data_IF_266751150339
#
_entry.id   IF_266751150339
#
_cell.length_a   1.000
_cell.length_b   1.000
_cell.length_c   1.000
_cell.angle_alpha   90.00
_cell.angle_beta   90.00
_cell.angle_gamma   90.00
#
_symmetry.space_group_name_H-M   'P 1'
#
loop_
_entity.id
_entity.type
_entity.pdbx_description
1 polymer ?
#
# COMPACT_ATOMS: atom_id res chain seq x y z
N UNK A 1 1.99 5.58 -14.23
CA UNK A 1 2.15 4.38 -14.29
C UNK A 1 2.99 3.89 -15.57
N UNK A 2 4.03 3.68 -15.28
CA UNK A 2 4.81 3.00 -16.30
C UNK A 2 4.24 1.62 -17.14
N UNK A 3 4.23 1.63 -18.79
CA UNK A 3 3.62 0.56 -18.86
C UNK A 3 4.69 -0.10 -19.08
N UNK A 4 4.05 -1.36 -18.64
CA UNK A 4 4.68 -2.85 -18.69
C UNK A 4 5.64 -3.14 -17.14
N UNK A 5 5.59 -2.68 -16.45
CA UNK A 5 6.18 -3.13 -14.97
C UNK A 5 5.28 -4.36 -14.18
N UNK A 6 5.66 -5.63 -14.07
CA UNK A 6 4.17 -6.25 -13.47
C UNK A 6 4.30 -5.26 -12.02
N UNK A 7 2.49 -5.74 -11.53
CA UNK A 7 2.25 -5.01 -10.30
C UNK A 7 2.16 -6.08 -9.22
N UNK A 8 2.21 -5.70 -7.76
CA UNK A 8 1.66 -6.66 -7.14
C UNK A 8 0.74 -6.05 -6.37
N UNK A 9 -0.69 -6.24 -6.17
CA UNK A 9 -1.73 -5.71 -5.21
C UNK A 9 -1.79 -6.26 -3.77
N UNK A 10 -1.51 -5.83 -2.84
CA UNK A 10 -2.00 -6.64 -1.14
C UNK A 10 -3.21 -6.13 -1.09
N UNK A 11 -4.19 -6.47 -1.07
CA UNK A 11 -5.34 -6.48 -0.58
C UNK A 11 -5.73 -6.68 0.58
N UNK A 12 -5.71 -5.33 1.73
CA UNK A 12 -5.99 -5.37 3.21
C UNK A 12 -7.12 -5.84 3.79
N UNK A 13 -8.22 -6.30 3.00
CA UNK A 13 -9.41 -6.54 3.39
C UNK A 13 -10.03 -5.59 4.63
N UNK A 14 -10.64 -7.06 5.48
CA UNK A 14 -10.98 -6.41 7.13
C UNK A 14 -10.18 -6.97 7.94
N UNK A 15 -8.63 -7.33 7.83
CA UNK A 15 -7.87 -8.24 8.57
C UNK A 15 -7.76 -7.44 9.75
N UNK A 16 -7.79 -7.60 10.56
CA UNK A 16 -7.21 -6.17 12.17
C UNK A 16 -5.96 -5.90 11.68
N UNK A 17 -4.72 -6.05 11.21
CA UNK A 17 -3.25 -5.96 11.44
C UNK A 17 -3.62 -5.11 9.23
N UNK A 18 -5.18 -5.15 9.01
CA UNK A 18 -4.81 -4.23 7.81
C UNK A 18 -5.35 -2.93 7.84
N UNK A 19 -5.90 -2.40 9.03
CA UNK A 19 -6.47 -1.21 9.25
C UNK A 19 -5.87 -0.08 10.31
N UNK A 20 -6.20 0.86 10.42
CA UNK A 20 -6.01 1.74 11.67
C UNK A 20 -4.24 2.18 11.13
N UNK A 21 -3.71 2.25 12.61
CA UNK A 21 -2.37 1.90 13.08
C UNK A 21 -1.36 1.28 12.23
N UNK A 22 -2.06 -0.24 12.39
CA UNK A 22 -0.99 -1.75 11.90
C UNK A 22 -1.22 -1.58 10.08
N UNK A 23 -2.60 -1.21 9.49
CA UNK A 23 -2.30 -1.33 8.49
C UNK A 23 -1.43 -0.02 7.39
N UNK A 24 -1.53 1.24 8.49
CA UNK A 24 -0.69 2.16 7.93
C UNK A 24 0.85 1.66 8.07
N UNK A 25 1.60 0.86 8.99
CA UNK A 25 2.44 0.50 9.26
C UNK A 25 2.87 -0.30 8.01
N UNK A 26 1.69 -1.34 7.70
CA UNK A 26 2.01 -2.49 6.68
C UNK A 26 2.32 -1.08 5.35
N UNK A 27 1.48 -0.46 4.82
CA UNK A 27 1.25 0.31 3.96
C UNK A 27 3.16 1.30 3.90
N UNK A 28 3.65 1.78 5.18
CA UNK A 28 4.88 2.22 4.94
C UNK A 28 6.06 1.25 4.77
N UNK A 29 5.94 -0.09 4.72
CA UNK A 29 6.81 -0.91 4.55
C UNK A 29 7.00 -0.95 3.31
N UNK A 30 5.53 -1.11 2.47
CA UNK A 30 5.55 -1.53 1.10
C UNK A 30 5.86 0.22 0.45
N UNK A 31 6.13 0.77 0.82
CA UNK A 31 6.08 1.75 0.21
C UNK A 31 7.58 2.52 0.29
N UNK A 32 8.31 1.62 1.29
CA UNK A 32 9.92 1.65 1.31
C UNK A 32 10.38 0.90 0.34
N UNK A 33 9.94 -0.55 0.14
CA UNK A 33 10.40 -1.78 -1.29
C UNK A 33 10.07 -1.28 -2.33
N UNK A 34 9.09 -0.03 -2.76
CA UNK A 34 8.22 0.22 -3.83
C UNK A 34 9.76 1.09 -4.00
N UNK A 35 10.23 1.76 -3.68
CA UNK A 35 11.81 2.51 -4.08
C UNK A 35 12.71 1.29 -4.49
N UNK A 36 12.61 0.21 -4.38
CA UNK A 36 13.39 -0.75 -5.41
C UNK A 36 13.18 -0.64 -6.63
N UNK A 37 14.22 -0.36 -7.83
CA UNK A 37 14.35 -0.95 -9.36
C UNK A 37 13.44 -1.89 -9.71
N UNK A 38 12.30 -1.83 -10.44
CA UNK A 38 11.24 -2.96 -10.92
C UNK A 38 10.09 -3.28 -10.02
N UNK A 39 10.50 -2.80 -9.11
CA UNK A 39 9.13 -2.95 -7.79
C UNK A 39 7.78 -2.19 -8.36
N UNK A 40 6.90 -2.52 -8.50
CA UNK A 40 5.36 -1.42 -8.50
C UNK A 40 4.59 -2.22 -7.41
N UNK A 41 3.94 -1.66 -6.31
CA UNK A 41 3.35 -1.87 -5.28
C UNK A 41 2.36 -1.26 -5.08
N UNK A 42 0.86 -1.82 -4.94
CA UNK A 42 -0.24 -0.99 -4.84
C UNK A 42 -0.92 -1.46 -3.70
N UNK A 43 -1.34 -1.16 -2.25
CA UNK A 43 -2.36 -1.10 -1.21
C UNK A 43 -3.49 -1.30 -1.57
N UNK A 44 -4.31 -1.94 -1.47
CA UNK A 44 -5.58 -2.14 -1.78
C UNK A 44 -6.37 -2.14 -0.08
N UNK A 45 -6.85 -0.80 0.23
CA UNK A 45 -7.14 -0.50 1.99
C UNK A 45 -8.54 -0.19 1.83
N UNK A 46 -9.04 -0.24 3.05
CA UNK A 46 -10.26 -0.52 3.39
C UNK A 46 -10.78 1.20 2.77
N UNK A 47 -12.40 1.28 3.18
CA UNK A 47 -13.01 3.26 2.47
C UNK A 47 -12.71 3.82 3.72
N UNK A 48 -12.65 3.88 4.63
CA UNK A 48 -12.57 4.39 5.68
C UNK A 48 -11.01 4.76 6.11
N UNK A 49 -9.95 4.09 6.26
CA UNK A 49 -8.48 4.61 5.46
C UNK A 49 -8.00 4.98 4.63
N UNK A 50 -8.61 5.07 3.75
CA UNK A 50 -8.17 5.25 2.39
C UNK A 50 -7.66 6.83 1.97
N UNK A 51 -8.36 7.73 3.11
CA UNK A 51 -7.92 9.12 3.20
C UNK A 51 -6.56 9.48 3.76
N UNK A 52 -6.18 8.93 4.97
CA UNK A 52 -5.19 9.02 5.91
C UNK A 52 -4.32 8.42 5.15
N UNK A 53 -3.72 6.77 4.63
CA UNK A 53 -3.11 5.97 3.98
C UNK A 53 -2.77 6.99 2.90
N UNK A 54 -3.05 7.64 2.16
CA UNK A 54 -3.08 7.86 0.58
C UNK A 54 -1.87 9.14 0.74
N UNK A 55 -2.16 10.03 1.70
CA UNK A 55 -1.41 11.07 2.38
C UNK A 55 -0.13 10.86 2.88
N UNK A 56 -0.10 9.75 3.57
CA UNK A 56 1.34 9.21 4.29
C UNK A 56 2.24 8.69 3.51
N UNK A 57 1.78 7.85 2.32
CA UNK A 57 2.36 7.03 1.58
C UNK A 57 2.64 7.57 -0.34
N UNK A 58 2.73 6.62 -0.47
CA UNK A 58 3.18 7.06 -1.94
C UNK A 58 3.51 5.83 -3.08
N UNK A 59 2.44 5.01 -3.07
CA UNK A 59 2.00 3.60 -3.34
C UNK A 59 0.89 3.49 -3.97
#
# INVERSE_FOLDING_TARGET
MSKGLPVIIVNLKTYSEGYGRSGLELCRTMDSLSQEPGINLVAAVNAVDISTYSQAVDI
#
